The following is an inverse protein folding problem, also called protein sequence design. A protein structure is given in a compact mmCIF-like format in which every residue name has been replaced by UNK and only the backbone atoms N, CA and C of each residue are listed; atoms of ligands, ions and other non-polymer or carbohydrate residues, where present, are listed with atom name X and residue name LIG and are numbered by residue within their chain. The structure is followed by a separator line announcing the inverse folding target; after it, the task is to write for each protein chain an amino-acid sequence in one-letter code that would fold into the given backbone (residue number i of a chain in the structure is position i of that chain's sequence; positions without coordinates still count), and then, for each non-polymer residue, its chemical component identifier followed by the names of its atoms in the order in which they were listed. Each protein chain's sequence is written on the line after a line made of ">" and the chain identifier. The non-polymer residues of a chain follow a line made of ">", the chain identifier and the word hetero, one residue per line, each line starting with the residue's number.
data_IF_048058424667
#
_entry.id   IF_048058424667
#
_cell.length_a   1.000
_cell.length_b   1.000
_cell.length_c   1.000
_cell.angle_alpha   90.00
_cell.angle_beta   90.00
_cell.angle_gamma   90.00
#
_symmetry.space_group_name_H-M   'P 1'
#
loop_
_entity.id
_entity.type
_entity.pdbx_description
1 polymer ?
#
# COMPACT_ATOMS: atom_id res chain seq x y z
N UNK A 1 -12.69 2.75 -15.69
CA UNK A 1 -12.52 3.60 -14.80
C UNK A 1 -12.68 5.21 -15.92
N UNK A 2 -14.28 4.97 -17.13
CA UNK A 2 -14.19 5.87 -17.55
C UNK A 2 -14.49 7.46 -17.09
N UNK A 3 -14.47 7.94 -17.32
CA UNK A 3 -14.28 9.26 -16.41
C UNK A 3 -14.02 9.22 -15.26
N UNK A 4 -12.69 8.17 -14.31
CA UNK A 4 -12.34 8.20 -13.27
C UNK A 4 -12.97 7.83 -12.48
N UNK A 5 -14.18 7.05 -12.79
CA UNK A 5 -15.47 5.68 -11.52
C UNK A 5 -14.71 4.83 -11.24
N UNK A 6 -14.54 4.24 -9.68
CA UNK A 6 -13.38 3.13 -9.78
C UNK A 6 -15.16 2.57 -8.94
N UNK A 7 -14.72 1.05 -8.88
CA UNK A 7 -15.31 -0.32 -8.93
C UNK A 7 -14.35 -1.07 -7.89
N UNK A 8 -15.14 -1.24 -6.58
CA UNK A 8 -13.78 -2.63 -6.22
C UNK A 8 -14.65 -4.41 -6.98
N UNK A 9 -13.42 -5.23 -7.14
CA UNK A 9 -13.91 -6.49 -7.85
C UNK A 9 -14.32 -7.15 -6.50
N UNK A 10 -14.21 -7.19 -5.15
CA UNK A 10 -14.47 -7.90 -4.26
C UNK A 10 -15.15 -6.89 -3.08
N UNK A 11 -15.99 -7.94 -2.40
CA UNK A 11 -16.91 -7.68 -1.21
C UNK A 11 -16.86 -7.74 0.11
N UNK A 12 -14.77 -8.13 0.05
CA UNK A 12 -14.37 -8.57 1.34
C UNK A 12 -13.07 -8.43 1.63
N UNK A 13 -11.94 -8.58 2.62
CA UNK A 13 -10.75 -8.44 2.35
C UNK A 13 -9.89 -9.84 2.90
N UNK A 14 -8.11 -9.95 2.01
CA UNK A 14 -7.68 -10.78 2.40
C UNK A 14 -6.76 -10.16 2.79
N UNK A 15 -6.77 -9.78 4.45
CA UNK A 15 -5.31 -9.16 5.13
C UNK A 15 -4.61 -9.92 5.31
N UNK A 16 -3.42 -9.71 5.84
CA UNK A 16 -1.97 -10.06 6.35
C UNK A 16 -2.54 -10.08 7.68
N UNK A 17 -2.10 -11.13 8.46
CA UNK A 17 -2.37 -10.89 10.40
C UNK A 17 -0.98 -10.59 11.02
N UNK A 18 0.47 -10.88 10.29
CA UNK A 18 1.35 -10.61 11.18
C UNK A 18 1.56 -9.46 11.48
N UNK A 19 1.83 -9.92 12.91
CA UNK A 19 1.92 -7.82 13.62
C UNK A 19 0.86 -7.55 13.67
N UNK A 20 -0.25 -7.22 13.45
CA UNK A 20 -1.58 -6.68 13.81
C UNK A 20 -1.94 -6.72 14.99
N UNK A 21 -1.92 -5.34 15.19
CA UNK A 21 -2.16 -4.66 16.52
C UNK A 21 -3.28 -3.73 16.63
N UNK A 22 -4.06 -4.20 17.93
CA UNK A 22 -5.49 -3.57 18.35
C UNK A 22 -5.16 -1.90 18.08
N UNK A 23 -4.21 -1.73 18.80
CA UNK A 23 -3.66 0.27 18.82
C UNK A 23 -3.47 0.67 17.54
N UNK A 24 -3.17 0.03 16.71
CA UNK A 24 -2.52 0.80 15.16
C UNK A 24 -3.56 0.55 14.14
N UNK A 25 -4.50 -0.46 14.41
CA UNK A 25 -5.43 -1.30 13.00
C UNK A 25 -6.43 -1.47 13.84
N UNK A 26 -7.26 -0.77 14.91
CA UNK A 26 -8.49 -1.71 15.17
C UNK A 26 -9.30 -1.86 14.37
N UNK A 27 -9.80 -1.46 13.27
CA UNK A 27 -10.82 -1.58 12.15
C UNK A 27 -10.46 -3.55 11.95
N UNK A 28 -9.61 -3.12 11.41
CA UNK A 28 -9.09 -4.29 10.54
C UNK A 28 -8.88 -5.34 11.47
N UNK A 29 -8.50 -5.32 13.44
CA UNK A 29 -8.06 -6.26 14.29
C UNK A 29 -9.28 -6.93 14.79
N UNK A 30 -10.81 -5.72 14.26
CA UNK A 30 -11.92 -6.22 14.77
C UNK A 30 -12.68 -7.16 13.98
N UNK A 31 -12.29 -7.23 12.97
CA UNK A 31 -12.66 -7.33 11.88
C UNK A 31 -12.41 -9.42 11.56
N UNK A 32 -10.89 -8.97 11.86
CA UNK A 32 -10.30 -10.32 11.50
C UNK A 32 -10.52 -11.54 13.24
N UNK A 33 -10.73 -10.67 14.15
CA UNK A 33 -11.24 -11.33 15.20
C UNK A 33 -13.04 -11.77 15.05
N UNK A 34 -13.61 -11.13 14.32
CA UNK A 34 -15.01 -11.14 14.14
C UNK A 34 -15.59 -13.00 13.73
N UNK A 35 -16.91 -13.58 13.90
CA UNK A 35 -17.04 -14.44 13.78
C UNK A 35 -17.03 -15.23 13.02
N UNK A 36 -16.98 -14.17 11.51
CA UNK A 36 -17.48 -14.26 10.61
C UNK A 36 -16.33 -14.52 9.48
N UNK A 37 -14.79 -14.25 10.60
CA UNK A 37 -13.94 -14.37 9.73
C UNK A 37 -13.57 -15.82 9.47
N UNK A 38 -12.42 -15.89 8.39
CA UNK A 38 -11.64 -17.32 8.12
C UNK A 38 -10.25 -17.06 8.18
N UNK A 39 -9.46 -17.09 9.27
CA UNK A 39 -8.17 -17.59 9.60
C UNK A 39 -7.47 -18.58 8.58
N UNK A 40 -6.05 -18.13 7.90
CA UNK A 40 -5.35 -19.00 7.47
C UNK A 40 -3.84 -18.64 7.80
N UNK A 41 -3.26 -19.92 8.18
CA UNK A 41 -2.20 -20.22 9.17
C UNK A 41 -1.68 -18.94 10.28
N UNK A 42 -2.61 -18.90 10.95
CA UNK A 42 -2.54 -17.96 12.22
C UNK A 42 -2.30 -18.72 13.26
N UNK A 43 -1.49 -18.51 14.32
CA UNK A 43 -1.61 -19.79 15.49
C UNK A 43 -2.55 -19.13 16.54
N UNK A 44 -3.18 -20.42 17.15
CA UNK A 44 -4.22 -20.06 18.06
C UNK A 44 -4.08 -20.92 19.31
N UNK A 45 -3.88 -20.63 20.14
CA UNK A 45 -3.34 -21.35 21.31
C UNK A 45 -4.68 -22.57 21.92
N UNK A 46 -4.90 -23.07 22.89
CA UNK A 46 -5.69 -24.21 23.51
C UNK A 46 -6.69 -23.19 23.86
N UNK A 47 -6.77 -22.18 24.54
CA UNK A 47 -7.72 -21.43 24.74
C UNK A 47 -8.78 -20.70 23.44
N UNK A 48 -7.89 -20.66 22.46
CA UNK A 48 -8.54 -20.47 21.45
C UNK A 48 -8.39 -18.64 20.89
N UNK A 49 -7.29 -18.33 21.71
CA UNK A 49 -6.96 -16.91 21.95
C UNK A 49 -5.83 -17.03 20.18
N UNK A 50 -5.90 -15.97 19.55
CA UNK A 50 -4.99 -15.75 18.37
C UNK A 50 -3.59 -14.97 18.87
N UNK A 51 -2.42 -15.25 18.65
CA UNK A 51 -1.53 -14.45 18.25
C UNK A 51 -0.89 -13.91 16.95
N UNK A 52 -1.45 -13.04 16.55
CA UNK A 52 -0.39 -11.85 15.48
C UNK A 52 1.07 -12.17 15.20
N UNK A 53 1.30 -12.59 16.46
CA UNK A 53 3.07 -12.34 16.39
C UNK A 53 3.79 -13.37 16.68
N UNK A 54 3.13 -14.78 16.48
CA UNK A 54 3.85 -16.17 16.12
C UNK A 54 3.67 -16.46 15.18
N UNK A 55 5.13 -17.18 14.69
CA UNK A 55 5.32 -17.15 13.50
C UNK A 55 5.76 -18.55 13.03
N UNK A 56 5.56 -19.53 13.73
CA UNK A 56 5.76 -20.60 13.65
C UNK A 56 4.87 -21.83 12.50
N UNK A 57 4.18 -21.08 11.94
CA UNK A 57 4.07 -21.44 10.86
C UNK A 57 4.05 -20.66 9.35
N UNK A 58 4.03 -19.56 9.33
CA UNK A 58 4.94 -18.46 8.64
C UNK A 58 4.43 -16.81 9.02
N UNK A 59 5.15 -16.60 8.44
CA UNK A 59 5.09 -14.78 8.84
C UNK A 59 3.84 -13.88 7.81
N UNK A 60 3.71 -15.08 7.33
CA UNK A 60 2.30 -14.77 6.03
C UNK A 60 0.95 -15.60 6.25
N UNK A 61 0.89 -15.44 8.13
CA UNK A 61 -0.55 -15.31 8.13
C UNK A 61 -1.47 -14.43 7.77
N UNK A 62 -3.06 -14.82 7.22
CA UNK A 62 -4.01 -14.49 6.41
C UNK A 62 -5.18 -14.50 7.02
N UNK A 63 -5.96 -13.69 6.94
CA UNK A 63 -7.86 -13.63 7.25
C UNK A 63 -8.46 -12.82 5.93
N UNK A 64 -9.68 -13.50 5.83
CA UNK A 64 -10.79 -13.30 4.83
C UNK A 64 -11.83 -12.74 5.95
N UNK A 65 -12.46 -11.46 5.24
CA UNK A 65 -13.71 -11.20 6.15
C UNK A 65 -14.27 -10.10 5.44
N UNK A 66 -16.13 -9.99 5.71
CA UNK A 66 -16.58 -8.78 4.58
C UNK A 66 -16.39 -7.58 4.64
N UNK A 67 -16.12 -7.15 3.98
CA UNK A 67 -15.89 -5.57 3.82
C UNK A 67 -16.91 -5.09 5.11
N UNK A 68 -18.02 -5.50 5.64
CA UNK A 68 -19.16 -4.96 6.32
C UNK A 68 -18.16 -5.27 7.94
N UNK A 69 -17.40 -6.30 7.92
CA UNK A 69 -16.79 -6.13 8.98
C UNK A 69 -15.89 -5.15 9.72
N UNK A 70 -15.52 -3.98 8.69
CA UNK A 70 -14.67 -3.67 9.13
C UNK A 70 -15.73 -2.16 10.02
N UNK A 71 -16.77 -2.44 10.14
CA UNK A 71 -17.70 -1.29 11.16
C UNK A 71 -17.87 0.27 10.14
N UNK A 72 -16.76 0.86 9.54
CA UNK A 72 -16.74 1.63 8.77
C UNK A 72 -16.86 1.60 7.08
N UNK A 73 -17.57 1.09 6.25
CA UNK A 73 -17.18 0.61 4.55
C UNK A 73 -17.90 1.36 3.95
N UNK A 74 -17.60 1.56 2.58
CA UNK A 74 -18.88 1.57 1.31
C UNK A 74 -18.83 0.49 0.37
N UNK A 75 -19.91 0.84 -0.08
CA UNK A 75 -20.14 -0.21 -1.27
C UNK A 75 -19.17 -0.05 -2.20
N UNK A 76 -18.25 -1.19 -2.86
CA UNK A 76 -17.79 -1.23 -3.33
C UNK A 76 -18.12 -1.57 -4.99
N UNK A 77 -19.23 -1.26 -5.01
CA UNK A 77 -19.84 -0.65 -6.47
C UNK A 77 -20.00 0.45 -6.38
N UNK A 78 -19.97 1.11 -5.35
CA UNK A 78 -20.91 2.65 -5.49
C UNK A 78 -19.07 3.13 -4.78
N UNK A 79 -17.99 3.73 -5.68
CA UNK A 79 -17.28 4.73 -4.76
C UNK A 79 -16.60 5.46 -5.20
N UNK A 80 -17.43 6.12 -6.39
CA UNK A 80 -17.35 7.14 -7.11
C UNK A 80 -16.15 7.72 -8.07
N UNK A 81 -15.64 8.89 -8.02
CA UNK A 81 -14.89 9.49 -8.80
C UNK A 81 -13.70 9.10 -8.06
N UNK A 82 -12.33 9.40 -8.23
CA UNK A 82 -10.58 9.47 -7.87
C UNK A 82 -10.24 10.59 -8.14
N UNK A 83 -9.95 11.25 -6.77
CA UNK A 83 -9.22 12.68 -6.75
C UNK A 83 -7.88 12.40 -6.64
N UNK A 84 -7.61 11.43 -6.18
CA UNK A 84 -5.81 11.14 -5.42
C UNK A 84 -5.32 9.82 -5.72
N UNK A 85 -4.36 9.21 -6.19
CA UNK A 85 -3.89 8.20 -6.22
C UNK A 85 -2.49 8.05 -5.84
N UNK A 86 -2.15 6.94 -4.95
CA UNK A 86 -1.24 6.80 -4.03
C UNK A 86 -0.46 5.83 -4.41
N UNK A 87 0.66 5.62 -4.74
CA UNK A 87 1.95 4.29 -5.03
C UNK A 87 2.67 4.18 -4.08
N UNK A 88 2.33 3.15 -3.17
CA UNK A 88 3.19 2.93 -2.53
C UNK A 88 4.35 2.02 -3.31
N UNK A 89 5.33 2.47 -2.43
CA UNK A 89 6.77 1.88 -2.21
C UNK A 89 7.37 1.59 -1.16
N UNK A 90 8.27 0.76 -1.19
CA UNK A 90 9.03 0.66 0.16
C UNK A 90 10.92 0.62 -0.39
N UNK A 91 11.12 1.93 0.06
CA UNK A 91 12.22 2.25 -0.23
C UNK A 91 13.38 2.54 1.20
N UNK A 92 14.20 2.33 1.02
CA UNK A 92 15.56 2.71 2.64
C UNK A 92 15.56 3.96 2.43
N UNK A 93 16.41 4.68 1.26
CA UNK A 93 16.52 6.24 0.96
C UNK A 93 16.67 6.92 0.04
N UNK A 94 15.95 6.69 -0.91
CA UNK A 94 15.93 7.69 -1.91
C UNK A 94 14.76 8.22 -1.81
N UNK A 95 13.37 7.18 -2.11
CA UNK A 95 12.14 8.26 -1.93
C UNK A 95 11.97 8.74 -0.86
N UNK A 96 11.48 10.18 -0.18
CA UNK A 96 10.94 10.64 0.63
C UNK A 96 9.49 10.17 1.19
N UNK A 97 9.65 10.27 2.09
CA UNK A 97 7.88 9.77 2.98
C UNK A 97 6.66 10.28 1.89
N UNK A 98 6.63 11.32 1.07
CA UNK A 98 5.81 11.38 -0.07
C UNK A 98 6.48 12.53 -1.02
N UNK A 99 6.24 12.15 -2.12
CA UNK A 99 6.30 13.37 -3.53
C UNK A 99 4.83 13.43 -4.36
N UNK A 100 4.78 14.37 -4.47
CA UNK A 100 3.67 14.89 -5.70
C UNK A 100 4.16 14.54 -6.99
N UNK A 101 3.65 13.72 -8.23
CA UNK A 101 4.65 13.66 -9.41
C UNK A 101 3.63 14.21 -10.65
N UNK A 102 4.23 14.23 -11.98
CA UNK A 102 3.85 14.38 -12.89
C UNK A 102 3.23 13.65 -13.50
N UNK A 103 1.99 13.49 -14.46
CA UNK A 103 1.87 12.17 -14.91
C UNK A 103 2.33 11.40 -15.31
N UNK A 104 3.82 11.99 -16.64
CA UNK A 104 5.08 11.22 -16.88
C UNK A 104 5.31 10.11 -15.87
N UNK A 105 5.60 11.01 -14.49
CA UNK A 105 6.43 10.15 -13.62
C UNK A 105 5.91 9.72 -12.60
N UNK A 106 3.93 9.86 -12.81
CA UNK A 106 3.70 8.82 -11.97
C UNK A 106 3.43 7.33 -12.88
N UNK A 107 3.18 7.27 -14.13
CA UNK A 107 3.08 6.09 -15.62
C UNK A 107 4.61 5.77 -15.09
N UNK A 108 6.02 6.58 -15.07
CA UNK A 108 6.89 5.83 -14.63
C UNK A 108 6.99 5.03 -13.68
N UNK A 109 6.67 5.33 -12.38
CA UNK A 109 7.01 5.11 -10.77
C UNK A 109 6.61 3.94 -10.55
N UNK A 110 4.76 3.67 -11.59
CA UNK A 110 3.83 2.90 -11.34
C UNK A 110 4.78 1.43 -12.07
N UNK A 111 5.12 1.82 -13.25
CA UNK A 111 6.17 0.69 -14.30
C UNK A 111 7.26 0.39 -13.64
N UNK A 112 8.11 1.45 -12.74
CA UNK A 112 9.51 0.95 -12.10
C UNK A 112 9.21 -0.35 -10.77
N UNK A 113 7.61 0.41 -10.06
CA UNK A 113 7.29 -0.58 -9.50
C UNK A 113 8.43 -1.35 -8.04
N UNK A 114 8.95 -0.65 -7.31
CA UNK A 114 9.95 -0.97 -6.24
C UNK A 114 9.47 -1.44 -4.94
N UNK A 115 9.69 -2.72 -4.68
CA UNK A 115 8.63 -3.36 -3.70
C UNK A 115 10.21 -4.10 -2.93
N UNK A 116 9.81 -4.58 -1.56
CA UNK A 116 10.67 -5.86 -1.03
C UNK A 116 9.61 -7.61 -1.55
N UNK A 117 10.33 -8.51 -1.75
CA UNK A 117 9.86 -9.67 -2.02
C UNK A 117 9.31 -10.04 -0.81
N UNK A 118 8.35 -10.92 -0.06
CA UNK A 118 7.48 -11.21 0.89
C UNK A 118 7.80 -12.59 0.73
N UNK A 119 7.92 -13.64 1.99
CA UNK A 119 7.28 -14.82 2.66
C UNK A 119 6.65 -15.49 1.61
N UNK A 120 5.53 -15.05 1.26
CA UNK A 120 5.03 -15.14 -0.19
C UNK A 120 5.48 -15.83 -1.04
N UNK A 121 6.28 -14.92 -1.69
CA UNK A 121 7.36 -15.33 -3.04
C UNK A 121 8.40 -16.33 -2.33
N UNK A 122 8.42 -17.02 -1.36
CA UNK A 122 9.39 -17.99 -1.13
C UNK A 122 10.91 -17.33 -0.30
N UNK A 123 11.49 -18.21 0.40
CA UNK A 123 12.56 -18.22 1.36
C UNK A 123 13.57 -17.12 0.78
N UNK A 124 13.76 -17.37 -0.84
CA UNK A 124 15.01 -17.20 -1.68
C UNK A 124 14.42 -15.82 -2.50
N UNK A 125 12.85 -15.16 -2.01
CA UNK A 125 12.75 -13.70 -2.63
C UNK A 125 12.45 -12.94 -1.18
N UNK A 126 12.36 -13.47 0.16
CA UNK A 126 12.01 -12.54 0.91
C UNK A 126 13.10 -11.84 1.53
N UNK A 127 12.95 -10.43 1.16
CA UNK A 127 13.89 -9.14 1.94
C UNK A 127 14.18 -8.76 1.00
N UNK A 128 14.58 -9.63 -0.59
CA UNK A 128 15.24 -8.47 -1.54
C UNK A 128 14.43 -7.55 -2.10
N UNK A 129 15.38 -6.16 -2.82
CA UNK A 129 14.67 -5.47 -3.44
C UNK A 129 14.09 -6.24 -4.98
N UNK A 130 12.96 -6.31 -5.32
CA UNK A 130 12.45 -6.22 -6.53
C UNK A 130 11.83 -4.62 -7.52
N UNK A 131 11.84 -5.04 -8.07
CA UNK A 131 11.22 -4.49 -9.65
C UNK A 131 9.99 -5.45 -10.33
N UNK A 132 8.98 -5.22 -9.49
CA UNK A 132 7.60 -5.79 -9.63
C UNK A 132 6.72 -4.63 -10.51
N UNK A 133 6.69 -4.36 -11.84
CA UNK A 133 5.81 -3.28 -12.99
C UNK A 133 4.26 -3.05 -12.54
N UNK A 134 4.02 -1.84 -12.39
CA UNK A 134 2.54 -2.27 -11.97
C UNK A 134 1.88 -2.84 -11.43
N UNK A 135 0.70 -4.08 -11.64
CA UNK A 135 0.09 -4.93 -10.77
C UNK A 135 0.45 -6.27 -11.15
N UNK A 136 1.91 -6.32 -11.40
CA UNK A 136 2.03 -7.76 -11.88
C UNK A 136 2.09 -8.61 -10.46
N UNK A 137 2.25 -9.95 -10.61
CA UNK A 137 2.14 -11.17 -11.35
C UNK A 137 0.84 -11.14 -12.23
N UNK A 138 -0.14 -9.93 -12.13
CA UNK A 138 -1.70 -10.31 -11.63
C UNK A 138 -2.32 -9.50 -13.91
N UNK A 139 -1.60 -8.84 -14.32
CA UNK A 139 -1.65 -8.17 -15.63
C UNK A 139 -0.92 -8.95 -16.71
N UNK A 140 -1.93 -10.10 -17.34
CA UNK A 140 -2.16 -10.90 -18.50
C UNK A 140 -1.26 -10.50 -19.90
N UNK A 141 -0.96 -9.38 -19.77
CA UNK A 141 -0.83 -8.59 -21.40
C UNK A 141 0.50 -8.21 -20.72
N UNK A 142 1.22 -7.67 -22.29
CA UNK A 142 2.27 -7.19 -22.32
C UNK A 142 2.47 -5.80 -21.52
N UNK A 143 3.44 -5.86 -20.36
CA UNK A 143 4.04 -5.27 -19.32
C UNK A 143 3.73 -3.39 -19.62
N UNK A 144 4.24 -2.61 -20.61
CA UNK A 144 3.84 -1.86 -21.66
C UNK A 144 2.82 -1.26 -21.74
N UNK A 145 1.95 -2.30 -21.85
CA UNK A 145 0.49 -1.95 -21.89
C UNK A 145 -0.18 -0.98 -20.56
N UNK A 146 0.44 -1.93 -19.15
CA UNK A 146 -0.08 -1.07 -17.89
C UNK A 146 0.12 0.37 -17.92
N UNK A 147 1.29 0.52 -18.48
CA UNK A 147 2.02 2.15 -18.51
C UNK A 147 1.08 2.83 -19.17
N UNK A 148 0.85 2.86 -20.54
CA UNK A 148 0.17 3.14 -21.36
C UNK A 148 -1.40 3.75 -20.94
N UNK A 149 -1.87 2.12 -20.54
CA UNK A 149 -3.32 2.30 -20.28
C UNK A 149 -3.49 3.48 -18.69
N UNK A 150 -2.11 3.38 -18.16
CA UNK A 150 -2.33 4.42 -16.75
C UNK A 150 -2.44 5.75 -17.21
N UNK A 151 -1.38 6.01 -18.37
CA UNK A 151 -1.13 7.54 -18.68
C UNK A 151 -2.08 7.74 -19.45
N UNK A 152 -2.84 7.29 -20.29
CA UNK A 152 -4.30 6.98 -20.55
C UNK A 152 -5.48 7.30 -20.04
N UNK A 153 -5.74 7.13 -18.52
CA UNK A 153 -6.61 7.09 -17.74
C UNK A 153 -6.15 8.69 -16.99
N UNK A 154 -5.06 8.96 -16.73
CA UNK A 154 -4.62 10.44 -16.58
C UNK A 154 -4.86 11.42 -17.24
N UNK A 155 -4.69 11.32 -18.75
CA UNK A 155 -5.23 12.25 -19.95
C UNK A 155 -6.82 12.31 -19.63
N UNK A 156 -7.38 11.25 -19.53
CA UNK A 156 -9.19 11.26 -19.84
C UNK A 156 -9.64 12.01 -18.20
N UNK A 157 -9.58 11.58 -17.07
CA UNK A 157 -9.23 12.15 -15.82
C UNK A 157 -8.22 12.36 -14.88
N UNK A 158 -7.97 13.72 -15.16
CA UNK A 158 -6.78 14.40 -14.29
C UNK A 158 -7.04 14.01 -12.84
N UNK A 159 -6.17 13.26 -12.24
CA UNK A 159 -6.03 12.69 -10.55
C UNK A 159 -4.82 12.92 -9.91
N UNK A 160 -4.41 13.33 -8.91
CA UNK A 160 -3.38 13.63 -8.46
C UNK A 160 -2.77 12.72 -7.86
N UNK A 161 -1.32 12.48 -8.37
CA UNK A 161 -0.70 11.16 -7.89
C UNK A 161 0.61 11.72 -7.15
N UNK A 162 0.65 10.38 -5.99
CA UNK A 162 1.52 10.69 -5.06
C UNK A 162 2.51 9.44 -4.72
N UNK A 163 3.61 9.76 -4.74
CA UNK A 163 4.92 8.56 -4.23
C UNK A 163 4.97 8.39 -2.76
N UNK A 164 4.37 7.25 -2.13
CA UNK A 164 4.69 7.59 -0.55
C UNK A 164 5.27 6.29 -0.15
N UNK A 165 6.37 6.60 0.52
CA UNK A 165 7.55 5.32 0.60
C UNK A 165 6.91 4.98 1.97
N UNK A 166 7.15 3.66 1.86
CA UNK A 166 6.34 3.01 3.48
C UNK A 166 7.79 1.92 3.88
N UNK A 167 9.06 2.32 3.58
CA UNK A 167 10.25 1.87 3.96
C UNK A 167 11.04 2.83 5.54
N UNK A 168 12.23 3.63 4.64
CA UNK A 168 12.53 4.10 5.48
C UNK A 168 13.13 5.71 4.32
N UNK A 169 13.62 6.92 5.48
CA UNK A 169 14.21 7.67 5.36
C UNK A 169 15.28 8.11 5.84
N UNK A 170 16.78 9.10 4.98
CA UNK A 170 17.43 9.55 5.69
C UNK A 170 18.68 8.44 5.85
N UNK A 171 18.45 6.88 4.70
CA UNK A 171 19.28 5.94 5.06
C UNK A 171 18.82 4.65 5.29
N UNK A 172 19.33 4.24 4.79
CA UNK A 172 19.45 2.51 5.36
C UNK A 172 19.56 1.94 6.51
N UNK A 173 18.62 1.00 6.75
CA UNK A 173 19.04 0.12 8.29
C UNK A 173 20.43 -0.06 8.76
N UNK A 174 20.76 0.88 9.97
CA UNK A 174 22.13 1.01 11.19
C UNK A 174 22.75 2.18 10.21
N UNK A 175 21.90 3.31 9.26
CA UNK A 175 22.79 4.41 9.43
C UNK A 175 21.88 5.35 10.69
N UNK A 176 22.66 6.52 11.61
CA UNK A 176 22.21 7.07 12.45
C UNK A 176 20.61 8.48 12.44
N UNK A 177 20.71 8.45 11.08
CA UNK A 177 19.87 9.63 10.44
C UNK A 177 18.51 8.43 9.88
N UNK A 178 18.66 7.17 9.90
CA UNK A 178 17.93 6.62 9.33
C UNK A 178 16.99 6.39 10.16
N UNK A 179 15.39 6.52 9.80
CA UNK A 179 14.21 6.50 10.35
C UNK A 179 13.12 5.58 9.44
N UNK A 180 12.35 4.24 10.19
CA UNK A 180 11.54 3.66 9.81
C UNK A 180 10.03 4.72 9.68
N UNK A 181 9.41 4.76 8.22
CA UNK A 181 8.28 5.67 8.41
C UNK A 181 7.40 4.64 8.59
N UNK A 182 6.70 4.60 10.15
CA UNK A 182 5.40 4.04 10.90
C UNK A 182 4.05 4.28 10.20
N UNK A 183 2.90 3.41 10.73
CA UNK A 183 1.85 3.73 10.42
C UNK A 183 1.52 4.95 10.80
N UNK A 184 1.55 5.21 11.76
CA UNK A 184 1.40 6.73 12.55
C UNK A 184 1.74 8.27 10.87
N UNK A 185 2.78 7.91 10.66
CA UNK A 185 3.56 8.96 9.98
C UNK A 185 2.66 8.76 8.44
N UNK A 186 2.58 7.26 8.09
CA UNK A 186 1.66 7.21 6.62
C UNK A 186 0.58 7.69 6.75
N UNK A 187 -0.07 7.78 7.92
CA UNK A 187 -1.42 7.55 8.28
C UNK A 187 -1.62 9.60 8.15
N UNK A 188 -0.87 10.17 8.89
CA UNK A 188 -0.71 11.75 8.41
C UNK A 188 -0.41 12.19 7.38
N UNK A 189 0.28 11.62 6.44
CA UNK A 189 0.28 11.55 5.36
C UNK A 189 -0.57 11.80 4.05
N UNK A 190 -1.36 10.72 4.66
CA UNK A 190 -2.67 10.30 4.14
C UNK A 190 -4.06 11.82 3.90
N UNK A 191 -3.72 11.85 5.68
CA UNK A 191 -4.64 12.93 6.12
C UNK A 191 -4.52 14.28 5.38
N UNK A 192 -3.19 14.71 5.46
CA UNK A 192 -2.23 15.89 4.89
C UNK A 192 -3.02 15.96 3.39
N UNK A 193 -2.15 14.94 2.63
CA UNK A 193 -3.37 14.55 1.25
C UNK A 193 -4.90 15.33 1.37
N UNK A 194 -5.29 14.70 1.75
CA UNK A 194 -6.57 14.49 2.02
C UNK A 194 -6.87 15.80 2.37
N UNK A 195 -6.79 16.50 3.18
CA UNK A 195 -7.02 17.83 3.75
C UNK A 195 -6.29 18.31 3.20
N UNK A 196 -5.19 18.68 2.08
CA UNK A 196 -4.90 19.76 1.42
C UNK A 196 -3.97 20.63 2.12
N UNK A 197 -2.90 20.14 2.72
CA UNK A 197 -2.26 20.88 3.98
C UNK A 197 -0.72 20.81 4.07
N UNK A 198 0.07 20.07 2.88
CA UNK A 198 0.66 19.80 2.42
C UNK A 198 1.45 20.80 1.86
N UNK A 199 2.69 21.36 1.63
CA UNK A 199 3.76 22.34 1.49
C UNK A 199 4.36 21.86 0.04
N UNK A 200 4.86 22.52 -1.00
CA UNK A 200 5.41 21.57 -1.85
C UNK A 200 6.43 22.62 -2.67
N UNK A 201 7.58 21.51 -2.52
CA UNK A 201 8.82 22.48 -3.41
C UNK A 201 9.13 21.75 -4.21
N UNK A 202 10.26 21.92 -5.28
CA UNK A 202 10.35 20.70 -6.46
C UNK A 202 11.85 20.40 -5.86
N UNK A 203 11.88 19.13 -6.21
CA UNK A 203 13.13 18.39 -6.10
C UNK A 203 14.34 18.80 -7.02
N UNK A 204 15.49 19.56 -6.86
CA UNK A 204 15.93 19.62 -7.97
C UNK A 204 16.97 17.94 -8.53
N UNK A 205 16.96 17.09 -7.70
CA UNK A 205 17.82 15.87 -8.55
C UNK A 205 16.91 14.80 -9.20
N UNK A 206 15.52 14.62 -9.23
CA UNK A 206 14.34 13.65 -9.24
C UNK A 206 13.45 14.66 -9.95
N UNK A 207 12.81 15.66 -9.48
CA UNK A 207 12.17 16.66 -10.61
C UNK A 207 10.67 16.57 -10.37
N UNK A 208 10.89 15.50 -9.11
CA UNK A 208 9.26 15.96 -9.00
C UNK A 208 9.05 16.68 -7.52
N UNK A 209 7.96 17.20 -6.54
CA UNK A 209 7.56 18.10 -5.71
C UNK A 209 7.61 17.02 -4.28
N UNK A 210 8.25 17.37 -3.03
CA UNK A 210 8.61 16.98 -2.12
C UNK A 210 7.68 18.16 -1.06
N UNK A 211 7.46 16.77 0.27
CA UNK A 211 6.29 17.77 1.17
C UNK A 211 8.01 18.78 1.98
N UNK A 212 7.19 20.03 2.29
CA UNK A 212 8.37 21.17 3.26
C UNK A 212 7.47 21.30 4.51
#
# INVERSE_FOLDING_TARGET
>A
MPGGTVYGTENGCFAKTFSLDREFEPNIYNAVTSPGSYLENVYQDESGAVNFFETSYTKNGRAVFSLSDLGRFKDAADLGKVDYLLILNWNENIIPAVSRLTQEQAAAYFMLGETTGTSAGGAAEEGKFLRVPGTNPFFPLRHGLQGNRFLSLLDTHPMEVYLMNTGRIGGRDGDERSKKIKIPTSSAVVKAIAEQTIKWDGDPDFGYEVAT
#
